data_IF_189835498801
#
_entry.id   IF_189835498801
#
_cell.length_a   1.000
_cell.length_b   1.000
_cell.length_c   1.000
_cell.angle_alpha   90.00
_cell.angle_beta   90.00
_cell.angle_gamma   90.00
#
_symmetry.space_group_name_H-M   'P 1'
#
loop_
_entity.id
_entity.type
_entity.pdbx_description
1 polymer ?
#
# COMPACT_ATOMS: atom_id res chain seq x y z
N UNK A 1 6.60 6.69 -6.13
CA UNK A 1 7.15 6.36 -4.58
C UNK A 1 6.33 6.90 -3.73
N UNK A 2 5.45 6.30 -2.91
CA UNK A 2 4.82 6.75 -2.07
C UNK A 2 5.44 7.81 -0.29
N UNK A 3 4.69 8.89 -0.34
CA UNK A 3 5.06 10.09 0.25
C UNK A 3 4.23 9.88 1.54
N UNK A 4 4.91 10.36 2.77
CA UNK A 4 3.79 10.21 4.23
C UNK A 4 3.20 11.72 4.20
N UNK A 5 2.74 12.32 3.16
CA UNK A 5 1.64 13.28 3.14
C UNK A 5 0.27 12.94 3.00
N UNK A 6 -0.57 13.20 4.17
CA UNK A 6 -1.42 12.46 4.67
C UNK A 6 -2.59 13.82 5.44
N UNK A 7 -2.85 14.66 4.75
CA UNK A 7 -3.48 15.91 5.33
C UNK A 7 -4.40 16.20 6.12
N UNK A 8 -5.16 15.26 6.33
CA UNK A 8 -6.28 15.28 7.26
C UNK A 8 -5.91 13.98 8.76
N UNK A 9 -4.79 13.37 8.36
CA UNK A 9 -5.07 11.89 9.72
C UNK A 9 -3.39 11.70 10.10
N UNK A 10 -3.32 11.05 11.07
CA UNK A 10 -1.83 10.24 11.21
C UNK A 10 -1.88 9.11 10.21
N UNK A 11 -0.46 8.90 10.16
CA UNK A 11 -0.55 7.70 9.45
C UNK A 11 0.98 7.29 9.91
N UNK A 12 1.73 5.57 9.36
CA UNK A 12 2.90 5.82 9.47
C UNK A 12 3.30 5.34 8.46
N UNK A 13 4.60 5.69 7.92
CA UNK A 13 5.38 5.29 6.95
C UNK A 13 6.72 4.09 7.70
N UNK A 14 6.63 3.05 6.87
CA UNK A 14 7.92 1.89 7.35
C UNK A 14 8.71 2.07 6.17
N UNK A 15 9.93 2.23 5.85
CA UNK A 15 10.86 1.84 5.06
C UNK A 15 11.51 1.10 5.20
N UNK A 16 12.21 -0.32 4.26
CA UNK A 16 12.96 -1.18 4.50
C UNK A 16 14.09 -1.32 3.01
N UNK A 17 14.64 -1.29 3.47
CA UNK A 17 16.00 -1.14 2.24
C UNK A 17 16.65 -2.58 2.86
N UNK A 18 16.56 -3.73 1.94
CA UNK A 18 17.87 -4.88 1.61
C UNK A 18 18.62 -4.77 0.52
N UNK A 19 19.75 -4.61 1.09
CA UNK A 19 21.00 -5.21 -0.33
C UNK A 19 20.87 -6.47 -0.93
N UNK A 20 20.82 -6.40 -2.43
CA UNK A 20 20.68 -7.33 -3.32
C UNK A 20 22.01 -8.43 -3.65
N UNK A 21 22.41 -9.36 -3.52
CA UNK A 21 23.47 -10.05 -3.67
C UNK A 21 24.56 -9.41 -4.79
N UNK A 22 23.52 -9.04 -5.91
CA UNK A 22 23.64 -8.90 -7.37
C UNK A 22 24.01 -7.03 -7.49
N UNK A 23 24.35 -6.52 -6.11
CA UNK A 23 24.14 -4.87 -6.35
C UNK A 23 22.48 -4.55 -6.25
N UNK A 24 23.13 -3.23 -5.27
CA UNK A 24 21.34 -2.51 -5.59
C UNK A 24 20.96 -3.07 -4.32
N UNK A 25 19.54 -2.31 -4.14
CA UNK A 25 19.01 -2.97 -2.99
C UNK A 25 17.38 -3.11 -3.50
N UNK A 26 17.27 -3.72 -2.91
CA UNK A 26 15.34 -3.98 -3.01
C UNK A 26 14.66 -3.26 -1.43
N UNK A 27 13.98 -2.02 -2.06
CA UNK A 27 13.22 -1.00 -1.13
C UNK A 27 11.60 -1.44 -0.62
N UNK A 28 11.04 -2.00 -0.01
CA UNK A 28 9.61 -2.13 0.86
C UNK A 28 9.29 -0.94 1.03
N UNK A 29 8.32 -0.40 0.80
CA UNK A 29 7.40 0.85 1.58
C UNK A 29 6.05 0.66 2.29
N UNK A 30 5.95 0.82 3.25
CA UNK A 30 4.56 0.47 3.79
C UNK A 30 4.11 1.71 4.26
N UNK A 31 3.06 2.14 4.37
CA UNK A 31 1.96 3.45 4.94
C UNK A 31 0.82 2.40 5.44
N UNK A 32 0.36 2.92 6.51
CA UNK A 32 -0.06 2.45 7.54
C UNK A 32 -1.37 3.88 7.80
N UNK A 33 -2.50 4.19 7.42
CA UNK A 33 -2.99 5.20 7.59
C UNK A 33 -4.44 5.09 8.46
N UNK A 34 -5.48 5.89 8.51
CA UNK A 34 -7.08 5.59 8.59
C UNK A 34 -7.75 6.37 7.96
N UNK A 35 -8.77 6.27 7.80
CA UNK A 35 -9.78 6.96 7.30
C UNK A 35 -10.98 6.91 8.17
N UNK A 36 -12.09 8.08 8.58
CA UNK A 36 -13.27 8.08 9.23
C UNK A 36 -14.21 8.17 8.49
N UNK A 37 -14.45 6.95 7.53
CA UNK A 37 -15.07 6.15 6.10
C UNK A 37 -14.79 4.87 6.35
N UNK A 38 -16.66 4.39 5.61
CA UNK A 38 -16.12 2.92 5.45
C UNK A 38 -15.52 2.29 4.52
N UNK A 39 -14.88 1.18 4.38
CA UNK A 39 -14.12 0.90 3.84
C UNK A 39 -14.21 0.46 2.17
N UNK A 40 -15.74 0.41 2.38
CA UNK A 40 -16.39 0.70 0.65
C UNK A 40 -16.36 2.11 -0.05
N UNK A 41 -16.47 3.20 0.92
CA UNK A 41 -16.01 4.49 0.59
C UNK A 41 -15.12 4.87 0.33
N UNK A 42 -14.20 4.31 1.09
CA UNK A 42 -12.10 4.28 0.86
C UNK A 42 -12.26 4.05 -0.40
N UNK A 43 -12.38 2.56 -0.81
CA UNK A 43 -12.43 1.58 -2.09
C UNK A 43 -13.04 2.65 -3.10
N UNK A 44 -14.17 3.08 -2.97
CA UNK A 44 -14.80 4.18 -4.29
C UNK A 44 -14.55 5.25 -4.15
N UNK A 45 -13.69 5.96 -3.70
CA UNK A 45 -13.02 7.16 -3.93
C UNK A 45 -11.15 6.43 -4.50
N UNK A 46 -10.48 5.88 -3.99
CA UNK A 46 -9.21 5.50 -4.38
C UNK A 46 -8.88 4.78 -4.76
N UNK A 47 -9.95 3.24 -4.72
CA UNK A 47 -9.35 2.52 -5.72
C UNK A 47 -10.24 1.93 -6.99
N UNK A 48 -10.73 2.99 -8.03
CA UNK A 48 -11.86 2.56 -8.83
C UNK A 48 -11.13 1.49 -9.66
N UNK A 49 -10.19 1.34 -9.82
CA UNK A 49 -9.18 0.59 -11.08
C UNK A 49 -8.32 -0.46 -10.30
N UNK A 50 -8.48 -0.78 -8.83
CA UNK A 50 -7.98 -2.22 -8.55
C UNK A 50 -8.89 -3.02 -8.21
N UNK A 51 -8.43 -4.33 -8.10
CA UNK A 51 -9.28 -5.41 -8.22
C UNK A 51 -9.49 -6.14 -6.96
N UNK A 52 -10.27 -5.91 -6.03
CA UNK A 52 -10.32 -6.75 -5.00
C UNK A 52 -10.47 -8.29 -4.93
N UNK A 53 -9.78 -8.61 -3.83
CA UNK A 53 -9.96 -9.90 -3.97
C UNK A 53 -10.15 -9.79 -1.97
N UNK A 54 -11.79 -10.41 -1.48
CA UNK A 54 -11.51 -10.57 -0.32
C UNK A 54 -10.77 -11.46 0.52
N UNK A 55 -10.24 -11.99 1.49
CA UNK A 55 -9.32 -12.59 2.43
C UNK A 55 -10.29 -13.40 3.06
N UNK A 56 -10.58 -12.66 4.35
CA UNK A 56 -11.27 -12.75 5.83
C UNK A 56 -12.44 -11.90 6.03
N UNK A 57 -13.39 -12.18 7.18
CA UNK A 57 -13.92 -11.37 7.64
C UNK A 57 -13.34 -10.14 7.99
N UNK A 58 -14.15 -8.63 7.62
CA UNK A 58 -13.49 -7.63 7.35
C UNK A 58 -12.35 -6.79 6.69
N UNK A 59 -11.59 -8.28 6.11
CA UNK A 59 -10.75 -7.58 5.10
C UNK A 59 -10.50 -7.98 3.88
N UNK A 60 -10.02 -7.12 2.87
CA UNK A 60 -9.85 -6.77 1.57
C UNK A 60 -8.62 -6.51 1.09
N UNK A 61 -7.61 -7.36 0.20
CA UNK A 61 -6.54 -6.48 -0.45
C UNK A 61 -7.37 -6.53 -2.48
N UNK A 62 -6.80 -5.18 -2.49
CA UNK A 62 -6.77 -4.55 -3.50
C UNK A 62 -5.73 -4.62 -4.41
N UNK A 63 -5.65 -5.24 -5.75
CA UNK A 63 -4.23 -5.13 -6.56
C UNK A 63 -4.78 -4.28 -8.24
N UNK A 64 -3.98 -3.59 -8.83
CA UNK A 64 -3.90 -3.06 -9.75
C UNK A 64 -3.23 -3.83 -10.81
N UNK A 65 -3.85 -3.52 -11.81
CA UNK A 65 -3.15 -5.13 -13.33
C UNK A 65 -1.75 -4.15 -13.29
N UNK A 66 -1.77 -2.89 -13.72
CA UNK A 66 -0.41 -2.25 -14.35
C UNK A 66 0.52 -1.84 -13.11
N UNK A 67 0.12 -2.15 -11.69
CA UNK A 67 0.94 -1.96 -10.46
C UNK A 67 1.26 -3.08 -10.19
N UNK A 68 1.95 -3.94 -10.48
CA UNK A 68 1.66 -5.45 -9.84
C UNK A 68 2.54 -5.45 -8.71
N UNK A 69 3.31 -4.41 -8.37
CA UNK A 69 4.08 -4.08 -7.31
C UNK A 69 3.46 -3.47 -5.85
N UNK A 70 2.24 -3.10 -6.47
CA UNK A 70 1.10 -2.16 -5.04
C UNK A 70 0.76 -3.03 -4.56
N UNK A 71 0.21 -3.50 -3.59
CA UNK A 71 -0.82 -3.54 -2.80
C UNK A 71 -1.66 -2.62 -2.05
N UNK A 72 -2.96 -2.74 -1.82
CA UNK A 72 -3.82 -1.85 -1.19
C UNK A 72 -4.85 -2.79 0.01
N UNK A 73 -4.55 -3.35 1.24
CA UNK A 73 -5.28 -4.10 1.91
C UNK A 73 -6.46 -3.12 3.00
N UNK A 74 -7.63 -3.01 2.82
CA UNK A 74 -8.44 -2.57 3.76
C UNK A 74 -8.80 -3.22 4.66
N UNK A 75 -8.76 -2.77 5.89
CA UNK A 75 -9.78 -3.40 7.12
C UNK A 75 -10.61 -3.10 8.08
N UNK A 76 -11.91 -3.33 7.73
CA UNK A 76 -13.23 -2.80 8.75
C UNK A 76 -13.15 -2.81 9.75
N UNK A 77 -13.07 -1.35 10.32
CA UNK A 77 -12.68 -1.27 12.11
C UNK A 77 -13.62 -0.18 12.00
N UNK A 78 -14.63 0.13 12.70
CA UNK A 78 -15.76 0.81 12.82
C UNK A 78 -15.14 1.51 13.86
N UNK A 79 -15.23 2.55 13.88
CA UNK A 79 -16.20 3.75 12.85
C UNK A 79 -15.36 3.86 11.69
N UNK A 80 -14.45 3.64 11.55
CA UNK A 80 -12.93 3.70 10.21
C UNK A 80 -12.47 2.67 9.38
N UNK A 81 -11.82 3.14 8.51
CA UNK A 81 -11.47 1.91 7.71
C UNK A 81 -9.61 2.10 7.92
N UNK A 82 -9.37 1.15 8.18
CA UNK A 82 -7.36 0.72 8.46
C UNK A 82 -7.36 0.81 6.56
N UNK A 83 -6.19 1.55 6.41
CA UNK A 83 -5.56 1.70 5.07
C UNK A 83 -3.97 0.90 5.10
N UNK A 84 -3.33 -0.15 4.72
CA UNK A 84 -2.07 -0.72 4.39
C UNK A 84 -2.13 -0.97 3.17
N UNK A 85 -1.20 0.66 2.57
CA UNK A 85 -0.15 0.49 1.64
C UNK A 85 0.69 -0.23 1.02
N UNK A 86 1.59 -1.25 0.44
CA UNK A 86 2.24 -1.27 0.25
C UNK A 86 2.99 -1.78 -1.27
N UNK A 87 4.12 -1.10 -1.14
CA UNK A 87 5.22 -1.01 -2.42
C UNK A 87 6.53 -1.96 -2.25
N UNK A 88 6.73 -2.89 -3.29
CA UNK A 88 7.83 -3.15 -3.52
C UNK A 88 8.39 -2.98 -4.95
N UNK A 89 9.94 -1.96 -4.77
CA UNK A 89 10.94 -2.12 -5.91
C UNK A 89 12.02 -2.78 -5.82
N UNK A 90 12.84 -3.79 -6.60
CA UNK A 90 13.65 -4.72 -6.87
C UNK A 90 14.62 -4.05 -7.66
N UNK A 91 16.02 -4.30 -7.09
CA UNK A 91 17.13 -3.51 -8.26
C UNK A 91 17.38 -2.34 -8.45
N UNK A 92 16.78 -1.10 -6.61
CA UNK A 92 16.95 -0.26 -6.58
C UNK A 92 17.95 0.22 -6.59
N UNK A 93 18.99 1.05 -7.29
CA UNK A 93 19.70 1.83 -7.44
C UNK A 93 20.80 1.58 -8.25
N UNK A 94 20.19 0.32 -9.13
CA UNK A 94 21.14 -0.43 -10.22
C UNK A 94 21.23 0.58 -11.87
N UNK A 95 21.97 0.86 -11.94
CA UNK A 95 21.80 1.60 -13.66
C UNK A 95 21.31 0.37 -14.41
N UNK A 96 20.45 0.94 -14.88
CA UNK A 96 19.90 -0.12 -15.99
C UNK A 96 20.66 0.29 -17.28
N UNK A 97 21.58 -0.08 -17.46
CA UNK A 97 22.54 -0.69 -18.54
C UNK A 97 22.94 -1.81 -19.15
#
# INVERSE_FOLDING_TARGET
MAGLEYPSSSAVLSLTTVPAPAGGCTILVERVSSAPLSCKAVAAAQLRNYKATPLVKAVAVYTHPDRPRETVTLVDTPPACLIVRRQVRFRWGTSQW
#
